data_IF_128214090657
#
_entry.id   IF_128214090657
#
_cell.length_a   1.000
_cell.length_b   1.000
_cell.length_c   1.000
_cell.angle_alpha   90.00
_cell.angle_beta   90.00
_cell.angle_gamma   90.00
#
_symmetry.space_group_name_H-M   'P 1'
#
loop_
_entity.id
_entity.type
_entity.pdbx_description
1 polymer ?
#
# COMPACT_ATOMS: atom_id res chain seq x y z
N UNK A 1 -19.56 23.00 35.22
CA UNK A 1 -20.39 22.37 33.58
C UNK A 1 -20.06 21.33 33.52
N UNK A 2 -21.24 19.92 33.81
CA UNK A 2 -21.36 18.58 33.71
C UNK A 2 -21.74 18.41 32.35
N UNK A 3 -21.28 17.78 30.94
CA UNK A 3 -21.74 17.27 29.88
C UNK A 3 -22.07 15.73 30.24
N UNK A 4 -23.04 15.55 29.71
CA UNK A 4 -23.55 14.03 29.43
C UNK A 4 -22.97 13.26 28.32
N UNK A 5 -23.00 12.22 29.03
CA UNK A 5 -21.84 11.77 28.20
C UNK A 5 -23.36 10.50 27.04
N UNK A 6 -23.60 10.58 26.02
CA UNK A 6 -24.33 9.77 25.21
C UNK A 6 -23.90 8.55 24.88
N UNK A 7 -23.90 7.39 25.35
CA UNK A 7 -24.17 6.15 25.24
C UNK A 7 -24.86 5.51 23.97
N UNK A 8 -24.60 5.19 22.21
CA UNK A 8 -25.13 4.81 21.69
C UNK A 8 -24.47 3.21 21.45
N UNK A 9 -26.11 2.58 21.68
CA UNK A 9 -26.04 0.58 21.91
C UNK A 9 -26.36 0.71 19.99
N UNK A 10 -25.63 0.31 19.16
CA UNK A 10 -25.94 -0.65 18.42
C UNK A 10 -26.45 -2.08 18.28
N UNK A 11 -27.30 -2.71 18.45
CA UNK A 11 -27.36 -3.95 18.24
C UNK A 11 -28.04 -4.31 16.75
N UNK A 12 -27.50 -5.37 16.11
CA UNK A 12 -27.97 -6.10 14.72
C UNK A 12 -27.93 -7.23 14.80
N UNK A 13 -28.83 -7.94 13.93
CA UNK A 13 -28.92 -9.26 14.90
C UNK A 13 -28.54 -10.24 13.33
N UNK A 14 -27.89 -11.19 14.29
CA UNK A 14 -27.54 -12.27 13.05
C UNK A 14 -28.87 -13.09 12.08
N UNK A 15 -28.52 -13.05 10.92
CA UNK A 15 -29.06 -14.15 9.97
C UNK A 15 -28.62 -15.07 9.75
N UNK A 16 -29.41 -16.51 9.82
CA UNK A 16 -29.00 -17.63 9.62
C UNK A 16 -29.99 -17.98 8.45
N UNK A 17 -29.22 -17.94 6.61
CA UNK A 17 -29.94 -18.89 5.96
C UNK A 17 -28.98 -20.15 5.71
N UNK A 18 -29.64 -21.09 6.21
CA UNK A 18 -29.35 -22.41 5.44
C UNK A 18 -30.44 -22.84 4.50
N UNK A 19 -29.27 -23.39 3.22
CA UNK A 19 -30.67 -23.92 1.85
C UNK A 19 -29.51 -25.04 1.53
N UNK A 20 -30.11 -26.46 1.51
CA UNK A 20 -29.94 -27.59 1.20
C UNK A 20 -30.35 -28.36 -0.07
N UNK A 21 -30.02 -29.21 -1.04
CA UNK A 21 -29.99 -29.76 -2.19
C UNK A 21 -28.88 -30.31 -3.32
N UNK A 22 -27.86 -31.00 -3.06
CA UNK A 22 -28.35 -32.47 -3.81
C UNK A 22 -28.64 -31.94 -5.66
N UNK A 23 -27.41 -32.24 -6.39
CA UNK A 23 -27.74 -33.75 -6.88
C UNK A 23 -26.04 -33.60 -8.15
N UNK A 24 -26.14 -34.78 -8.24
CA UNK A 24 -24.73 -35.74 -9.10
C UNK A 24 -25.36 -35.74 -10.24
N UNK A 25 -24.62 -35.22 -11.19
CA UNK A 25 -24.71 -35.99 -12.62
C UNK A 25 -23.36 -35.96 -13.50
N UNK A 26 -22.45 -36.95 -13.42
CA UNK A 26 -21.86 -37.34 -14.57
C UNK A 26 -21.80 -37.41 -15.99
N UNK A 27 -21.36 -36.84 -16.67
CA UNK A 27 -21.37 -37.28 -18.37
C UNK A 27 -19.76 -36.47 -18.80
N UNK A 28 -19.29 -36.79 -19.29
CA UNK A 28 -18.24 -37.16 -20.84
C UNK A 28 -17.58 -36.11 -21.31
N UNK A 29 -16.61 -35.81 -21.21
CA UNK A 29 -15.29 -35.16 -22.20
C UNK A 29 -15.54 -35.57 -23.49
N UNK A 30 -15.39 -34.43 -24.25
CA UNK A 30 -14.82 -34.75 -25.44
C UNK A 30 -13.60 -33.05 -25.56
N UNK A 31 -12.12 -33.63 -25.72
CA UNK A 31 -11.26 -32.83 -27.28
C UNK A 31 -11.39 -31.25 -27.15
N UNK A 32 -9.95 -31.39 -26.35
CA UNK A 32 -9.25 -30.19 -26.95
C UNK A 32 -9.01 -29.18 -28.35
N UNK A 33 -9.34 -27.94 -28.02
CA UNK A 33 -9.11 -27.32 -29.12
C UNK A 33 -7.79 -26.16 -28.50
N UNK A 34 -6.60 -26.13 -29.00
CA UNK A 34 -5.52 -25.09 -29.03
C UNK A 34 -6.26 -23.92 -29.10
N UNK A 35 -5.99 -23.38 -27.88
CA UNK A 35 -6.46 -21.99 -27.79
C UNK A 35 -5.03 -21.09 -28.26
N UNK A 36 -4.95 -20.39 -29.40
CA UNK A 36 -4.06 -19.90 -29.87
C UNK A 36 -3.25 -18.86 -28.81
N UNK A 37 -1.79 -18.99 -28.33
CA UNK A 37 -0.90 -17.92 -27.81
C UNK A 37 -0.97 -16.84 -27.86
N UNK A 38 -2.19 -15.76 -26.95
CA UNK A 38 -2.06 -14.62 -26.92
C UNK A 38 -0.63 -14.14 -26.87
N UNK A 39 -0.40 -13.17 -27.73
CA UNK A 39 1.18 -12.63 -27.78
C UNK A 39 1.36 -11.88 -26.02
N UNK A 40 2.69 -12.86 -25.60
CA UNK A 40 2.96 -12.31 -24.26
C UNK A 40 3.33 -10.86 -25.11
N UNK A 41 2.62 -10.02 -24.08
CA UNK A 41 2.76 -8.53 -24.47
C UNK A 41 3.51 -8.41 -22.98
N UNK A 42 5.17 -8.24 -23.86
CA UNK A 42 6.18 -8.08 -22.76
C UNK A 42 5.71 -6.72 -21.86
N UNK A 43 5.94 -7.28 -20.28
CA UNK A 43 5.73 -6.19 -19.20
C UNK A 43 6.76 -4.99 -19.43
N UNK A 44 6.40 -3.75 -20.53
CA UNK A 44 7.43 -2.74 -20.39
C UNK A 44 7.83 -2.42 -19.07
N UNK A 45 9.15 -2.57 -19.12
CA UNK A 45 10.11 -2.26 -17.89
C UNK A 45 9.79 -0.72 -17.42
N UNK A 46 9.25 -0.22 -16.24
CA UNK A 46 9.24 0.51 -15.49
C UNK A 46 9.73 1.98 -16.37
N UNK A 47 9.21 2.67 -17.40
CA UNK A 47 9.98 3.51 -17.81
C UNK A 47 11.00 4.22 -16.62
N UNK A 48 11.88 5.24 -17.26
CA UNK A 48 12.91 5.49 -16.30
C UNK A 48 11.70 7.15 -16.25
N UNK A 49 11.07 7.29 -14.91
CA UNK A 49 10.90 8.48 -14.64
C UNK A 49 11.72 9.21 -14.18
N UNK A 50 11.24 10.52 -14.77
CA UNK A 50 12.31 11.69 -14.33
C UNK A 50 11.76 11.86 -12.82
N UNK A 51 12.49 12.49 -11.69
CA UNK A 51 12.23 12.85 -10.70
C UNK A 51 11.54 14.45 -11.03
N UNK A 52 10.45 14.61 -10.30
CA UNK A 52 10.36 16.82 -9.86
C UNK A 52 11.07 16.82 -9.10
N UNK A 53 11.14 18.34 -9.89
CA UNK A 53 11.77 19.34 -9.20
C UNK A 53 11.05 19.71 -7.53
N UNK A 54 11.68 19.25 -6.46
CA UNK A 54 10.45 19.20 -5.21
C UNK A 54 11.36 20.80 -4.16
N UNK A 55 10.40 21.65 -4.13
CA UNK A 55 10.66 22.66 -3.08
C UNK A 55 11.24 22.40 -1.89
N UNK A 56 11.65 23.14 -0.96
CA UNK A 56 11.93 22.56 0.42
C UNK A 56 10.94 22.56 1.36
N UNK A 57 9.52 22.64 1.16
CA UNK A 57 8.33 22.10 2.05
C UNK A 57 8.01 20.58 1.18
N UNK A 58 7.88 20.46 -0.24
CA UNK A 58 7.62 19.30 -0.45
C UNK A 58 8.50 18.26 0.04
N UNK A 59 9.75 18.72 -0.38
CA UNK A 59 11.26 17.76 0.38
C UNK A 59 10.77 17.00 1.96
N UNK A 60 10.26 18.63 2.83
CA UNK A 60 9.84 18.44 4.40
C UNK A 60 8.86 17.67 4.55
N UNK A 61 7.56 17.64 3.30
CA UNK A 61 6.62 16.65 3.94
C UNK A 61 6.79 15.08 3.33
N UNK A 62 7.82 14.89 2.59
CA UNK A 62 7.81 13.72 2.15
C UNK A 62 8.49 13.12 2.98
N UNK A 63 9.46 13.87 3.65
CA UNK A 63 10.48 13.74 4.59
C UNK A 63 9.60 12.66 5.75
N UNK A 64 8.26 13.59 6.12
CA UNK A 64 7.88 13.47 7.06
C UNK A 64 7.31 12.05 7.21
N UNK A 65 6.76 11.88 6.03
CA UNK A 65 5.74 10.66 5.58
C UNK A 65 6.63 9.55 5.67
N UNK A 66 7.94 9.49 5.27
CA UNK A 66 8.91 8.78 5.31
C UNK A 66 8.89 8.38 6.61
N UNK A 67 9.39 9.18 7.70
CA UNK A 67 9.34 8.78 8.72
C UNK A 67 8.16 8.03 9.84
N UNK A 68 7.31 8.52 9.27
CA UNK A 68 6.17 8.13 9.74
C UNK A 68 5.76 6.47 9.28
N UNK A 69 6.33 6.25 7.89
CA UNK A 69 6.27 4.69 7.42
C UNK A 69 7.21 3.84 8.07
N UNK A 70 8.56 4.24 8.23
CA UNK A 70 9.37 3.78 8.84
C UNK A 70 8.82 3.31 10.57
N UNK A 71 8.66 4.63 11.18
CA UNK A 71 7.64 4.24 12.41
C UNK A 71 6.52 3.35 12.67
N UNK A 72 5.88 3.35 11.38
CA UNK A 72 4.60 2.48 11.27
C UNK A 72 5.34 1.07 11.11
N UNK A 73 6.12 0.58 10.54
CA UNK A 73 6.43 -0.48 10.18
C UNK A 73 7.33 -1.23 11.27
N UNK A 74 8.26 -0.24 11.70
CA UNK A 74 9.28 -0.44 13.31
C UNK A 74 7.91 -1.48 13.89
N UNK A 75 6.74 -0.38 14.29
CA UNK A 75 5.89 -0.62 15.46
C UNK A 75 4.99 -2.42 14.95
N UNK A 76 4.86 -2.44 13.75
CA UNK A 76 4.07 -3.50 13.15
C UNK A 76 5.05 -4.66 13.60
N UNK A 77 6.12 -4.30 12.92
CA UNK A 77 7.02 -5.62 13.05
C UNK A 77 7.38 -6.18 14.60
N UNK A 78 7.72 -5.58 15.71
CA UNK A 78 7.44 -5.43 16.95
C UNK A 78 6.57 -6.21 18.06
N UNK A 79 5.23 -5.84 17.67
CA UNK A 79 4.19 -6.12 17.55
C UNK A 79 4.30 -7.97 16.93
N UNK A 80 4.53 -8.19 16.02
CA UNK A 80 5.52 -9.37 15.18
C UNK A 80 5.96 -10.47 16.12
N UNK A 81 7.29 -9.77 16.49
CA UNK A 81 8.18 -10.32 17.56
C UNK A 81 7.93 -10.72 18.87
N UNK A 82 6.80 -10.17 19.27
CA UNK A 82 6.10 -10.13 20.88
C UNK A 82 5.61 -11.63 20.81
N UNK A 83 5.08 -12.33 19.75
CA UNK A 83 4.43 -13.45 19.59
C UNK A 83 5.55 -14.67 19.12
N UNK A 84 5.40 -15.95 19.44
CA UNK A 84 5.98 -16.99 19.27
C UNK A 84 6.16 -17.67 17.99
N UNK A 85 7.30 -17.12 17.05
CA UNK A 85 7.41 -17.08 15.68
C UNK A 85 8.22 -17.84 15.36
N UNK A 86 9.57 -18.46 13.98
CA UNK A 86 10.50 -18.94 13.62
C UNK A 86 11.64 -17.86 12.80
N UNK A 87 10.78 -16.52 12.87
CA UNK A 87 11.87 -15.95 11.96
C UNK A 87 12.38 -14.52 12.49
N UNK A 88 12.37 -15.07 14.47
CA UNK A 88 12.28 -13.59 14.81
C UNK A 88 13.89 -12.86 14.76
N UNK A 89 15.05 -13.68 14.57
CA UNK A 89 16.32 -12.99 13.77
C UNK A 89 16.28 -12.23 13.14
N UNK A 90 15.29 -12.58 11.91
CA UNK A 90 15.14 -12.23 10.02
C UNK A 90 14.44 -10.62 10.79
N UNK A 91 13.33 -10.69 11.62
CA UNK A 91 12.76 -9.48 12.01
C UNK A 91 13.02 -8.28 12.48
N UNK A 92 14.27 -9.17 13.82
CA UNK A 92 14.77 -8.04 14.44
C UNK A 92 16.20 -7.33 13.95
N UNK A 93 16.69 -8.16 12.67
CA UNK A 93 17.69 -7.61 12.10
C UNK A 93 16.95 -6.59 10.82
N UNK A 94 15.70 -6.95 10.60
CA UNK A 94 15.11 -5.69 9.83
C UNK A 94 14.94 -4.80 10.10
N UNK A 95 14.35 -4.86 11.65
CA UNK A 95 13.73 -3.60 12.15
C UNK A 95 15.39 -2.67 12.81
N UNK A 96 16.44 -3.34 12.82
CA UNK A 96 17.77 -2.44 13.20
C UNK A 96 17.67 -1.78 11.95
N UNK A 97 17.40 -2.35 11.24
CA UNK A 97 18.12 -1.73 9.71
C UNK A 97 16.79 -0.33 9.57
N UNK A 98 15.65 -0.85 9.53
CA UNK A 98 14.43 0.40 9.83
C UNK A 98 15.17 1.49 10.57
N UNK A 99 15.42 0.77 11.91
CA UNK A 99 15.47 1.80 12.78
C UNK A 99 16.75 2.93 12.49
N UNK A 100 18.26 2.55 11.51
CA UNK A 100 19.06 3.10 11.30
C UNK A 100 18.94 3.83 10.26
N UNK A 101 17.97 3.81 9.47
CA UNK A 101 17.52 4.50 8.26
C UNK A 101 16.24 5.65 8.98
N UNK A 102 15.51 5.45 10.10
CA UNK A 102 14.75 6.28 10.71
C UNK A 102 16.22 7.62 11.28
N UNK A 103 16.82 6.50 12.19
CA UNK A 103 18.06 7.72 12.93
C UNK A 103 18.63 8.92 11.79
N UNK A 104 18.93 8.25 10.56
CA UNK A 104 19.96 8.97 9.62
C UNK A 104 19.04 9.93 9.01
N UNK A 105 17.68 9.35 9.00
CA UNK A 105 16.74 10.64 8.33
C UNK A 105 16.18 11.65 9.29
N UNK A 106 16.26 11.47 10.42
CA UNK A 106 16.01 12.23 11.75
C UNK A 106 17.37 13.83 11.41
N UNK A 107 18.15 13.09 11.35
CA UNK A 107 19.76 14.06 11.30
C UNK A 107 20.06 14.38 9.99
N UNK A 108 19.27 14.22 8.73
CA UNK A 108 19.62 14.55 7.72
C UNK A 108 18.61 15.79 7.88
N UNK A 109 19.30 17.33 7.17
CA UNK A 109 18.64 18.55 6.96
C UNK A 109 17.21 17.76 6.03
N UNK A 110 16.16 18.51 5.83
CA UNK A 110 14.88 18.59 5.24
C UNK A 110 15.16 18.93 3.92
N UNK A 111 16.16 20.39 4.18
CA UNK A 111 16.22 20.84 2.57
C UNK A 111 17.10 19.77 1.73
N UNK A 112 17.57 18.96 2.05
CA UNK A 112 18.53 18.04 1.44
C UNK A 112 18.02 16.81 0.77
N UNK A 113 16.46 16.47 1.30
CA UNK A 113 15.98 14.54 1.48
C UNK A 113 15.43 15.15 0.01
N UNK A 114 16.02 13.80 -0.25
CA UNK A 114 14.94 13.09 -1.54
C UNK A 114 14.59 11.57 -1.66
N UNK A 115 13.77 11.63 -2.30
CA UNK A 115 13.51 9.85 -2.32
C UNK A 115 14.33 9.13 -3.35
N UNK A 116 14.54 8.05 -2.85
CA UNK A 116 15.25 7.47 -4.02
C UNK A 116 14.72 6.78 -5.30
N UNK A 117 13.36 6.80 -5.08
CA UNK A 117 12.86 6.32 -7.01
C UNK A 117 11.41 6.52 -6.67
N UNK A 118 10.66 6.87 -7.96
CA UNK A 118 9.26 7.20 -8.36
C UNK A 118 8.67 6.29 -9.11
N UNK A 119 7.46 5.93 -8.80
CA UNK A 119 6.65 4.98 -9.44
C UNK A 119 5.09 5.77 -10.65
N UNK A 120 4.93 5.80 -11.97
CA UNK A 120 3.50 6.65 -11.92
C UNK A 120 2.53 4.90 -12.42
N UNK A 121 1.55 5.10 -11.80
CA UNK A 121 0.81 4.20 -11.71
C UNK A 121 -0.89 4.53 -11.89
N UNK A 122 -1.50 3.84 -12.72
CA UNK A 122 -3.15 3.87 -12.89
C UNK A 122 -3.65 3.07 -12.01
N UNK A 123 -4.85 3.53 -11.22
CA UNK A 123 -5.25 2.50 -9.84
C UNK A 123 -6.43 3.22 -9.38
N UNK A 124 -6.61 2.66 -8.57
CA UNK A 124 -7.40 3.11 -7.44
C UNK A 124 -7.28 2.65 -5.75
N UNK A 125 -7.54 3.56 -5.12
CA UNK A 125 -8.17 3.07 -3.56
C UNK A 125 -9.21 2.11 -3.06
N UNK A 126 -9.19 1.35 -2.20
CA UNK A 126 -10.63 1.15 -1.78
C UNK A 126 -10.78 0.85 -0.15
N UNK A 127 -12.50 1.76 -0.10
CA UNK A 127 -12.90 2.32 1.10
C UNK A 127 -11.71 3.71 1.62
N UNK A 128 -11.91 3.93 2.81
CA UNK A 128 -11.48 5.18 3.60
C UNK A 128 -9.89 5.46 3.38
N UNK A 129 -9.87 6.42 3.16
CA UNK A 129 -8.21 6.72 3.17
C UNK A 129 -7.30 6.55 4.15
N UNK A 130 -6.78 5.88 4.71
CA UNK A 130 -5.85 5.66 5.68
C UNK A 130 -4.09 5.06 5.18
N UNK A 131 -3.62 5.60 6.62
CA UNK A 131 -2.16 5.04 6.71
C UNK A 131 -2.08 3.97 6.24
N UNK A 132 -1.41 3.22 5.40
CA UNK A 132 -1.21 1.81 5.20
C UNK A 132 -2.10 1.08 4.34
N UNK A 133 -3.06 1.76 3.33
CA UNK A 133 -3.89 1.01 2.44
C UNK A 133 -3.40 0.72 0.93
N UNK A 134 -3.63 0.07 0.48
CA UNK A 134 -2.72 -0.82 -0.34
C UNK A 134 -3.55 0.37 -1.88
N UNK A 135 -2.88 0.52 -2.68
CA UNK A 135 -3.02 0.95 -3.83
C UNK A 135 -3.30 -0.07 -4.98
N UNK A 136 -4.41 -0.52 -5.37
CA UNK A 136 -4.92 -1.37 -6.58
C UNK A 136 -4.46 -0.88 -8.03
N UNK A 137 -3.34 -1.12 -8.42
CA UNK A 137 -2.81 -0.32 -10.24
C UNK A 137 -3.16 -1.76 -11.04
N UNK A 138 -3.12 -1.13 -12.48
CA UNK A 138 -3.52 -2.17 -13.62
C UNK A 138 -1.80 -2.81 -13.73
N UNK A 139 -2.20 -4.04 -14.24
CA UNK A 139 -0.76 -4.91 -14.11
C UNK A 139 -0.24 -5.81 -12.99
N UNK A 140 -0.96 -5.07 -11.77
CA UNK A 140 -0.58 -5.65 -10.71
C UNK A 140 -0.84 -7.03 -9.98
N UNK A 141 0.32 -7.93 -9.47
CA UNK A 141 0.18 -9.49 -9.90
C UNK A 141 0.25 -9.56 -8.45
N UNK A 142 -0.36 -11.24 -7.83
CA UNK A 142 -0.24 -11.64 -6.71
C UNK A 142 1.12 -11.85 -5.83
N UNK A 143 2.26 -11.35 -6.75
CA UNK A 143 3.60 -11.11 -6.26
C UNK A 143 4.34 -9.84 -6.31
N UNK A 144 3.32 -8.83 -6.64
CA UNK A 144 3.25 -7.10 -6.19
C UNK A 144 4.35 -6.76 -7.46
N UNK A 145 5.05 -6.03 -7.70
CA UNK A 145 5.15 -4.95 -6.38
C UNK A 145 3.45 -4.35 -5.33
N UNK A 146 3.70 -4.00 -4.54
CA UNK A 146 2.51 -3.41 -3.61
C UNK A 146 3.08 -2.68 -2.73
N UNK A 147 1.99 -1.66 -2.95
CA UNK A 147 1.96 0.03 -2.85
C UNK A 147 1.42 0.42 -1.59
N UNK A 148 1.76 0.94 -0.32
CA UNK A 148 0.78 1.48 0.58
C UNK A 148 0.90 2.76 0.70
N UNK A 149 -0.20 3.69 1.07
CA UNK A 149 -0.47 4.70 1.60
C UNK A 149 0.44 5.24 2.56
N UNK A 150 1.55 6.00 2.70
CA UNK A 150 1.95 6.85 3.72
C UNK A 150 1.56 8.03 3.87
N UNK A 151 1.63 8.88 2.96
CA UNK A 151 0.99 10.16 2.70
C UNK A 151 0.50 10.93 1.47
N UNK A 152 -0.15 11.90 1.44
CA UNK A 152 -0.28 12.82 -0.10
C UNK A 152 0.35 14.29 0.03
N UNK A 153 0.63 14.44 -1.17
CA UNK A 153 0.91 16.03 -1.17
C UNK A 153 -0.12 17.27 -0.44
N UNK A 154 0.15 17.96 0.03
CA UNK A 154 -0.89 18.75 1.04
C UNK A 154 -1.67 18.19 1.88
N UNK A 155 -1.51 16.97 2.21
CA UNK A 155 -2.67 16.49 3.04
C UNK A 155 -3.85 16.00 2.74
N UNK A 156 -4.04 16.29 1.97
CA UNK A 156 -5.39 16.64 1.04
C UNK A 156 -6.14 14.65 1.01
N UNK A 157 -6.40 14.13 1.65
CA UNK A 157 -6.72 12.67 1.77
C UNK A 157 -8.19 13.16 0.98
N UNK A 158 -9.17 14.42 1.11
CA UNK A 158 -10.43 14.59 0.97
C UNK A 158 -10.36 14.98 -0.35
N UNK A 159 -9.59 14.77 -1.09
CA UNK A 159 -9.09 15.30 -2.58
C UNK A 159 -9.46 14.19 -3.69
N UNK A 160 -8.99 12.62 -3.30
CA UNK A 160 -8.83 11.27 -3.72
C UNK A 160 -10.51 11.28 -2.96
N UNK A 161 -11.45 10.79 -3.88
CA UNK A 161 -12.85 10.09 -3.53
C UNK A 161 -12.66 7.99 -3.88
N UNK A 162 -13.11 7.59 -2.78
CA UNK A 162 -13.01 6.33 -2.92
C UNK A 162 -13.85 5.57 -4.20
N UNK A 163 -13.11 4.43 -4.46
CA UNK A 163 -13.37 3.72 -6.21
C UNK A 163 -13.07 4.48 -7.04
N UNK A 164 -12.61 5.73 -7.07
CA UNK A 164 -12.10 6.36 -8.47
C UNK A 164 -10.69 6.10 -8.67
N UNK A 165 -10.73 5.76 -10.10
CA UNK A 165 -9.60 5.81 -10.47
C UNK A 165 -8.33 6.63 -11.05
N UNK A 166 -7.43 6.88 -10.44
CA UNK A 166 -6.73 7.72 -10.61
C UNK A 166 -5.25 7.26 -11.10
N UNK A 167 -4.67 8.39 -11.71
CA UNK A 167 -2.83 8.18 -12.64
C UNK A 167 -2.56 9.45 -11.48
N UNK A 168 -1.25 8.19 -10.77
CA UNK A 168 -1.17 8.86 -9.51
C UNK A 168 0.63 9.22 -9.74
N UNK A 169 1.64 9.81 -9.66
CA UNK A 169 2.91 10.11 -9.38
C UNK A 169 3.57 9.91 -7.93
N UNK A 170 3.91 8.96 -7.35
CA UNK A 170 3.85 8.91 -6.17
C UNK A 170 5.75 8.87 -5.93
N UNK A 171 6.49 9.14 -4.94
CA UNK A 171 7.47 8.60 -4.48
C UNK A 171 7.79 7.28 -3.19
N UNK A 172 8.57 6.26 -3.41
CA UNK A 172 8.58 5.19 -2.67
C UNK A 172 9.49 5.47 -1.82
N UNK A 173 9.17 5.40 -0.54
CA UNK A 173 9.79 5.55 0.52
C UNK A 173 10.55 4.92 1.00
N UNK A 174 9.87 3.54 1.96
CA UNK A 174 10.46 2.37 2.95
C UNK A 174 10.13 0.95 2.35
N UNK A 175 10.95 -0.16 2.45
CA UNK A 175 10.17 -1.18 2.06
C UNK A 175 9.63 -1.96 3.46
N UNK A 176 8.24 -2.51 3.45
CA UNK A 176 7.81 -3.27 4.20
C UNK A 176 7.96 -4.86 4.07
N UNK A 177 8.40 -6.07 5.60
CA UNK A 177 8.71 -6.98 5.70
C UNK A 177 7.76 -7.98 5.29
N UNK A 178 7.92 -8.25 3.69
CA UNK A 178 7.25 -9.19 3.61
C UNK A 178 7.87 -10.03 2.17
N UNK A 179 7.83 -11.67 1.94
CA UNK A 179 8.36 -12.35 1.09
C UNK A 179 8.76 -11.72 -0.29
N UNK A 180 7.57 -10.86 -0.93
CA UNK A 180 7.62 -9.85 -2.22
C UNK A 180 7.94 -8.31 -2.00
N UNK A 181 8.14 -8.06 -3.23
CA UNK A 181 8.21 -6.62 -3.06
C UNK A 181 6.61 -5.96 -2.54
N UNK A 182 7.38 -5.36 -1.69
CA UNK A 182 5.85 -4.24 -0.74
C UNK A 182 6.82 -3.17 -0.22
N UNK A 183 5.89 -1.70 -0.49
CA UNK A 183 6.80 -0.69 -0.04
C UNK A 183 5.49 0.51 0.39
N UNK A 184 5.76 1.55 1.07
CA UNK A 184 4.95 2.52 1.63
C UNK A 184 5.28 4.03 0.22
N UNK A 185 4.56 4.42 0.15
CA UNK A 185 4.54 5.10 -0.94
C UNK A 185 4.24 6.98 -0.74
N UNK A 186 4.12 8.24 -1.10
CA UNK A 186 3.96 9.37 -0.81
C UNK A 186 3.24 9.62 -2.31
N UNK A 187 2.38 10.00 -2.65
CA UNK A 187 1.24 10.29 -3.18
C UNK A 187 1.54 11.87 -3.89
N UNK A 188 2.82 12.26 -5.00
CA UNK A 188 3.39 13.57 -4.83
C UNK A 188 1.78 14.29 -5.97
N UNK A 189 1.42 13.27 -6.95
CA UNK A 189 0.45 14.09 -8.15
C UNK A 189 -0.41 12.88 -8.37
N UNK A 190 -1.87 13.27 -8.77
CA UNK A 190 -3.30 12.78 -8.80
C UNK A 190 -3.76 13.15 -10.15
N UNK A 191 -4.23 12.57 -11.04
CA UNK A 191 -5.08 12.97 -12.35
C UNK A 191 -6.32 12.08 -11.51
N UNK A 192 -8.01 12.69 -11.88
CA UNK A 192 -8.71 11.51 -12.23
C UNK A 192 -8.97 11.24 -13.76
N UNK A 193 -9.01 9.84 -13.41
CA UNK A 193 -9.47 9.33 -14.90
C UNK A 193 -10.99 9.13 -15.13
N UNK A 194 -11.46 9.35 -16.19
CA UNK A 194 -12.69 9.92 -16.54
C UNK A 194 -12.89 7.91 -16.92
#
# INVERSE_FOLDING_TARGET
MRVPLFLSIVVLAAGCVTTSGEDAVRTAEPAARPVSALPAGRPSSPGHIEPPVLTPTEREEIRQAHLAALAQEIARLETLLSGDRQEDDAIATFISRLSEEKARLEREDPASYTPSSWVDLEGSFTGPFEFGQLFYYEGMTRSGPFYHLAGLKDGALSALREERPYRILAAVLCRRYYPFPSSYIFVYRWEALR
#
